data_IF_178889764992
#
_entry.id   IF_178889764992
#
_cell.length_a   1.000
_cell.length_b   1.000
_cell.length_c   1.000
_cell.angle_alpha   90.00
_cell.angle_beta   90.00
_cell.angle_gamma   90.00
#
_symmetry.space_group_name_H-M   'P 1'
#
loop_
_entity.id
_entity.type
_entity.pdbx_description
1 polymer ?
#
# COMPACT_ATOMS: atom_id res chain seq x y z
N UNK A 1 -18.17 2.36 6.61
CA UNK A 1 -16.42 2.72 6.38
C UNK A 1 -15.87 3.79 5.42
N UNK A 2 -16.10 4.99 5.48
CA UNK A 2 -15.37 5.98 4.87
C UNK A 2 -14.33 5.64 3.49
N UNK A 3 -13.20 5.21 4.37
CA UNK A 3 -11.91 4.71 4.44
C UNK A 3 -11.94 3.46 3.02
N UNK A 4 -12.68 2.54 3.26
CA UNK A 4 -12.84 1.20 2.04
C UNK A 4 -13.51 1.36 0.98
N UNK A 5 -14.68 2.82 1.03
CA UNK A 5 -15.31 2.90 -0.47
C UNK A 5 -14.71 3.10 -1.66
N UNK A 6 -13.53 3.41 -1.73
CA UNK A 6 -12.50 3.73 -2.92
C UNK A 6 -11.83 2.45 -3.31
N UNK A 7 -12.18 1.79 -4.37
CA UNK A 7 -11.75 0.43 -4.53
C UNK A 7 -10.23 0.64 -5.00
N UNK A 8 -9.35 1.46 -5.44
CA UNK A 8 -8.32 1.71 -5.40
C UNK A 8 -7.54 1.59 -3.77
N UNK A 9 -8.00 2.12 -2.87
CA UNK A 9 -7.31 2.12 -1.38
C UNK A 9 -7.60 0.87 -0.72
N UNK A 10 -8.79 -0.27 -0.89
CA UNK A 10 -9.45 -0.98 -0.85
C UNK A 10 -7.76 -2.42 -1.57
N UNK A 11 -7.85 -2.05 -2.74
CA UNK A 11 -7.02 -3.19 -2.84
C UNK A 11 -5.40 -2.69 -2.17
N UNK A 12 -5.25 -1.34 -2.04
CA UNK A 12 -3.85 -1.36 -1.56
C UNK A 12 -4.56 -1.70 -0.03
N UNK A 13 -4.95 -1.71 0.78
CA UNK A 13 -5.30 -2.79 2.12
C UNK A 13 -5.16 -4.05 1.54
N UNK A 14 -5.42 -4.30 1.13
CA UNK A 14 -5.27 -6.17 0.69
C UNK A 14 -3.83 -6.57 0.43
N UNK A 15 -2.73 -5.47 -0.15
CA UNK A 15 -1.86 -5.59 -0.79
C UNK A 15 -1.16 -5.87 0.82
N UNK A 16 -0.94 -4.46 1.53
CA UNK A 16 -0.23 -4.20 2.61
C UNK A 16 -0.45 -5.36 3.55
N UNK A 17 -1.80 -5.42 4.33
CA UNK A 17 -2.05 -6.97 4.92
C UNK A 17 -1.53 -8.15 4.30
N UNK A 18 -0.97 -8.44 3.41
CA UNK A 18 -0.77 -9.73 2.81
C UNK A 18 0.76 -9.35 3.01
N UNK A 19 1.41 -8.61 2.64
CA UNK A 19 3.16 -8.37 3.72
C UNK A 19 3.09 -8.47 4.74
N UNK A 20 2.33 -7.91 5.66
CA UNK A 20 2.16 -7.97 7.49
C UNK A 20 1.65 -9.08 7.53
N UNK A 21 1.12 -10.07 6.96
CA UNK A 21 0.99 -11.35 7.73
C UNK A 21 2.32 -12.23 7.06
N UNK A 22 2.72 -11.73 6.23
CA UNK A 22 4.11 -12.38 5.80
C UNK A 22 5.31 -12.16 6.74
N UNK A 23 5.09 -10.30 6.95
CA UNK A 23 6.33 -10.54 8.07
C UNK A 23 5.93 -10.90 9.65
N UNK A 24 5.05 -11.33 9.76
CA UNK A 24 4.19 -11.88 11.02
C UNK A 24 4.41 -13.10 10.87
N UNK A 25 4.39 -13.83 10.27
CA UNK A 25 4.68 -15.14 9.94
C UNK A 25 6.04 -15.54 10.40
N UNK A 26 6.95 -14.87 9.62
CA UNK A 26 8.66 -14.96 9.29
C UNK A 26 9.13 -14.40 11.13
N UNK A 27 8.57 -13.30 11.63
CA UNK A 27 8.89 -13.26 13.09
C UNK A 27 8.27 -14.53 13.93
N UNK A 28 7.30 -15.07 13.97
CA UNK A 28 7.20 -16.26 14.48
C UNK A 28 7.84 -17.62 14.28
N UNK A 29 8.51 -17.50 13.09
CA UNK A 29 9.22 -18.66 12.64
C UNK A 29 10.75 -18.70 13.10
N UNK A 30 10.73 -17.31 13.72
CA UNK A 30 12.57 -16.83 14.01
C UNK A 30 12.99 -17.19 13.22
N UNK A 31 12.71 -16.35 11.60
CA UNK A 31 13.50 -16.00 10.30
C UNK A 31 14.25 -14.84 10.45
N UNK A 32 15.23 -14.57 9.57
CA UNK A 32 15.79 -13.70 9.75
C UNK A 32 15.27 -12.07 9.86
N UNK A 33 15.72 -11.31 10.96
CA UNK A 33 15.15 -10.19 11.09
C UNK A 33 15.14 -9.33 9.60
N UNK A 34 15.97 -9.28 8.58
CA UNK A 34 15.98 -8.87 7.08
C UNK A 34 14.40 -9.38 6.49
N UNK A 35 14.18 -10.23 6.59
CA UNK A 35 12.86 -10.67 6.09
C UNK A 35 11.22 -9.87 6.29
N UNK A 36 11.54 -9.96 7.87
CA UNK A 36 10.80 -8.92 8.72
C UNK A 36 10.66 -7.59 7.89
N UNK A 37 11.99 -7.01 8.13
CA UNK A 37 12.44 -5.49 7.76
C UNK A 37 11.91 -5.40 6.02
N UNK A 38 12.02 -6.37 5.30
CA UNK A 38 11.51 -6.01 3.76
C UNK A 38 9.76 -6.16 3.87
N UNK A 39 8.96 -7.29 3.98
CA UNK A 39 7.63 -7.06 4.55
C UNK A 39 6.97 -5.86 4.82
N UNK A 40 7.49 -5.23 6.21
CA UNK A 40 6.97 -4.38 6.99
C UNK A 40 7.43 -2.87 6.24
N UNK A 41 8.59 -2.65 5.39
CA UNK A 41 8.97 -1.83 4.30
C UNK A 41 8.20 -1.65 3.34
N UNK A 42 7.69 -2.91 2.77
CA UNK A 42 6.95 -2.99 1.45
C UNK A 42 5.51 -2.60 2.15
N UNK A 43 4.72 -2.81 3.04
CA UNK A 43 3.65 -2.77 3.60
C UNK A 43 3.68 -1.20 3.87
N UNK A 44 4.52 -0.74 4.31
CA UNK A 44 4.58 1.05 4.49
C UNK A 44 4.88 1.74 3.06
N UNK A 45 5.38 0.98 2.24
CA UNK A 45 5.82 1.71 0.78
C UNK A 45 4.12 1.55 0.12
N UNK A 46 3.21 0.96 0.33
CA UNK A 46 2.02 0.15 -0.53
C UNK A 46 0.74 1.39 0.51
N UNK A 47 0.91 1.79 1.64
CA UNK A 47 0.34 2.36 2.27
C UNK A 47 0.34 3.44 2.34
N UNK A 48 1.56 4.27 1.57
CA UNK A 48 2.00 5.16 1.20
C UNK A 48 1.15 5.85 -0.50
N UNK A 49 1.19 4.82 -0.91
CA UNK A 49 -0.05 5.20 -2.80
C UNK A 49 -1.26 5.49 -1.76
N UNK A 50 -1.95 5.50 -1.12
CA UNK A 50 -3.04 6.26 -0.24
C UNK A 50 -2.89 7.44 -0.05
N UNK A 51 -1.82 7.85 0.55
CA UNK A 51 -1.87 9.18 1.10
C UNK A 51 -1.07 10.28 -0.24
N UNK A 52 -0.05 9.58 -1.13
CA UNK A 52 0.13 9.86 -1.95
C UNK A 52 1.81 9.79 -2.25
N UNK A 53 2.36 9.91 -0.77
CA UNK A 53 3.61 9.63 -0.42
C UNK A 53 4.63 8.94 -1.75
N UNK A 54 3.79 7.68 -2.12
CA UNK A 54 4.64 6.61 -2.89
C UNK A 54 4.08 6.79 -3.93
N UNK A 55 2.85 7.73 -4.43
CA UNK A 55 1.88 7.90 -5.33
C UNK A 55 3.11 7.80 -6.83
N UNK A 56 2.76 6.86 -7.77
CA UNK A 56 3.71 6.61 -9.02
C UNK A 56 2.74 7.61 -10.12
N UNK A 57 3.72 8.22 -10.87
CA UNK A 57 3.46 9.04 -11.74
C UNK A 57 1.48 9.09 -12.65
N UNK A 58 2.06 7.38 -13.17
CA UNK A 58 1.17 6.81 -13.76
C UNK A 58 -0.38 6.50 -12.77
N UNK A 59 -0.33 6.30 -11.31
CA UNK A 59 -1.53 6.47 -11.20
C UNK A 59 -1.55 8.21 -10.30
N UNK A 60 -0.86 9.10 -10.53
CA UNK A 60 -1.63 10.07 -10.30
C UNK A 60 -2.23 10.61 -11.69
N UNK A 61 -1.50 10.38 -13.06
CA UNK A 61 -2.42 10.78 -14.44
C UNK A 61 -3.71 9.95 -14.28
N UNK A 62 -4.07 8.75 -13.62
CA UNK A 62 -5.13 8.03 -14.03
C UNK A 62 -6.11 8.52 -12.94
N UNK A 63 -5.85 9.38 -11.65
CA UNK A 63 -6.83 10.18 -10.84
C UNK A 63 -7.01 11.35 -11.42
N UNK A 64 -6.34 12.39 -11.89
CA UNK A 64 -6.35 13.54 -12.75
C UNK A 64 -6.84 13.26 -14.05
N UNK A 65 -7.04 12.10 -14.61
CA UNK A 65 -7.33 12.13 -15.98
C UNK A 65 -9.00 12.13 -15.33
N UNK A 66 -9.69 11.74 -14.46
CA UNK A 66 -11.30 12.05 -13.92
C UNK A 66 -11.62 13.48 -13.52
N UNK A 67 -10.92 14.03 -13.40
CA UNK A 67 -10.91 15.40 -13.78
C UNK A 67 -11.65 16.47 -14.36
N UNK A 68 -12.22 17.09 -14.18
CA UNK A 68 -12.58 18.31 -15.53
C UNK A 68 -11.46 19.10 -15.36
N UNK A 69 -11.21 19.52 -16.76
CA UNK A 69 -10.30 20.67 -16.98
C UNK A 69 -10.30 22.05 -15.66
N UNK A 70 -9.59 22.49 -15.01
CA UNK A 70 -9.65 23.51 -14.21
C UNK A 70 -9.92 22.95 -12.59
N UNK A 71 -9.46 22.06 -12.85
CA UNK A 71 -9.27 21.68 -11.40
C UNK A 71 -8.09 21.07 -10.84
#
# INVERSE_FOLDING_TARGET
DPLTSNPRHRAAFARALDHVTLALEAAQAGWFGDLVAIDVGEAVFILGEITGETASEDLLATIFGQFCIGK
#
